data_IF_348565735415
#
_entry.id   IF_348565735415
#
_cell.length_a   1.000
_cell.length_b   1.000
_cell.length_c   1.000
_cell.angle_alpha   90.00
_cell.angle_beta   90.00
_cell.angle_gamma   90.00
#
_symmetry.space_group_name_H-M   'P 1'
#
loop_
_entity.id
_entity.type
_entity.pdbx_description
1 polymer ?
#
# COMPACT_ATOMS: atom_id res chain seq x y z
N UNK A 1 -21.60 9.72 -6.27
CA UNK A 1 -20.72 10.16 -6.35
C UNK A 1 -19.95 10.46 -7.43
N UNK A 2 -20.04 9.46 -8.72
CA UNK A 2 -20.11 9.85 -9.90
C UNK A 2 -21.02 9.89 -10.60
N UNK A 3 -20.86 10.82 -11.53
CA UNK A 3 -22.33 11.35 -12.59
C UNK A 3 -21.89 10.57 -13.81
N UNK A 4 -23.12 10.27 -14.46
CA UNK A 4 -22.88 9.57 -15.46
C UNK A 4 -22.28 10.78 -16.34
N UNK A 5 -21.19 10.47 -17.29
CA UNK A 5 -20.23 11.24 -17.82
C UNK A 5 -20.17 10.68 -19.24
N UNK A 6 -20.76 11.45 -20.76
CA UNK A 6 -20.62 11.02 -21.92
C UNK A 6 -18.99 10.12 -21.99
N UNK A 7 -19.15 8.56 -22.63
CA UNK A 7 -18.12 7.31 -22.79
C UNK A 7 -16.99 8.13 -23.42
N UNK A 8 -17.00 8.96 -24.41
CA UNK A 8 -15.27 10.07 -25.17
C UNK A 8 -14.85 10.36 -23.47
N UNK A 9 -15.78 11.10 -22.81
CA UNK A 9 -14.83 11.93 -21.77
C UNK A 9 -14.49 10.97 -20.42
N UNK A 10 -15.47 9.47 -20.33
CA UNK A 10 -15.15 8.86 -19.90
C UNK A 10 -13.54 7.97 -20.38
N UNK A 11 -13.25 7.67 -21.26
CA UNK A 11 -12.26 7.11 -22.17
C UNK A 11 -11.14 8.19 -21.54
N UNK A 12 -11.59 9.76 -22.49
CA UNK A 12 -10.17 10.72 -21.96
C UNK A 12 -9.89 10.57 -20.30
N UNK A 13 -10.54 10.24 -19.57
CA UNK A 13 -10.32 10.41 -18.30
C UNK A 13 -9.38 9.16 -17.67
N UNK A 14 -9.75 8.18 -18.59
CA UNK A 14 -8.78 7.14 -18.47
C UNK A 14 -7.48 7.21 -19.06
N UNK A 15 -7.27 7.33 -20.29
CA UNK A 15 -6.45 7.63 -21.01
C UNK A 15 -5.29 8.68 -20.38
N UNK A 16 -5.62 9.62 -20.04
CA UNK A 16 -5.08 11.01 -19.59
C UNK A 16 -4.68 10.95 -17.98
N UNK A 17 -5.88 10.31 -17.67
CA UNK A 17 -5.42 9.53 -15.61
C UNK A 17 -4.23 8.87 -16.13
N UNK A 18 -4.18 7.50 -17.22
CA UNK A 18 -3.17 6.70 -17.16
C UNK A 18 -1.78 7.50 -17.23
N UNK A 19 -1.83 8.14 -18.27
CA UNK A 19 -0.48 9.22 -18.52
C UNK A 19 0.17 9.78 -17.41
N UNK A 20 -0.91 10.81 -16.75
CA UNK A 20 -0.34 11.91 -15.59
C UNK A 20 0.01 10.94 -14.53
N UNK A 21 -0.79 9.80 -14.24
CA UNK A 21 -0.60 9.11 -12.89
C UNK A 21 0.77 8.46 -13.09
N UNK A 22 1.54 7.88 -14.82
CA UNK A 22 2.65 7.33 -14.85
C UNK A 22 3.93 8.91 -14.61
N UNK A 23 3.53 9.61 -15.19
CA UNK A 23 4.08 10.96 -15.35
C UNK A 23 4.56 11.55 -13.86
N UNK A 24 3.48 11.64 -12.92
CA UNK A 24 3.72 12.28 -11.93
C UNK A 24 4.28 11.30 -10.69
N UNK A 25 3.91 9.93 -10.80
CA UNK A 25 4.63 9.04 -10.19
C UNK A 25 6.13 8.78 -10.08
N UNK A 26 6.80 9.13 -11.64
CA UNK A 26 7.91 9.41 -11.63
C UNK A 26 8.69 10.62 -11.39
N UNK A 27 7.90 11.96 -11.17
CA UNK A 27 8.35 13.11 -10.44
C UNK A 27 8.27 12.48 -9.09
N UNK A 28 7.46 11.77 -8.14
CA UNK A 28 7.02 11.78 -6.83
C UNK A 28 7.94 11.07 -6.68
N UNK A 29 8.66 10.17 -7.14
CA UNK A 29 10.05 9.17 -6.72
C UNK A 29 11.05 9.76 -6.75
N UNK A 30 11.38 10.72 -7.38
CA UNK A 30 12.42 11.27 -8.13
C UNK A 30 12.61 12.44 -7.31
N UNK A 31 11.69 13.15 -6.88
CA UNK A 31 11.52 14.03 -5.47
C UNK A 31 12.28 13.49 -4.30
N UNK A 32 11.70 12.48 -4.01
CA UNK A 32 11.59 11.35 -3.14
C UNK A 32 13.20 11.11 -2.63
N UNK A 33 13.84 10.52 -4.18
CA UNK A 33 14.81 10.00 -3.92
C UNK A 33 16.14 11.42 -3.81
N UNK A 34 16.15 12.81 -4.93
CA UNK A 34 16.36 13.84 -4.20
C UNK A 34 16.54 13.88 -2.78
N UNK A 35 15.61 14.38 -2.07
CA UNK A 35 15.35 14.53 -0.77
C UNK A 35 16.40 13.71 0.48
N UNK A 36 15.98 12.18 -0.34
CA UNK A 36 16.89 11.30 1.06
C UNK A 36 17.97 11.29 0.53
N UNK A 37 19.01 11.54 -0.65
CA UNK A 37 20.42 12.26 -0.69
C UNK A 37 20.48 13.36 0.37
N UNK A 38 19.91 14.28 -0.09
CA UNK A 38 19.97 15.54 0.59
C UNK A 38 20.05 15.75 1.95
N UNK A 39 19.42 14.93 2.49
CA UNK A 39 19.30 14.67 3.78
C UNK A 39 20.07 13.51 4.57
N UNK A 40 21.00 12.85 4.25
CA UNK A 40 21.57 11.62 3.99
C UNK A 40 20.52 10.68 4.81
N UNK A 41 19.47 10.64 4.61
CA UNK A 41 17.87 9.73 4.78
C UNK A 41 18.28 8.74 4.19
N UNK A 42 18.13 6.79 4.50
CA UNK A 42 18.13 5.69 4.31
C UNK A 42 16.78 5.68 3.21
N UNK A 43 17.10 5.18 1.96
CA UNK A 43 15.98 5.05 0.69
C UNK A 43 15.04 4.38 1.20
N UNK A 44 15.01 3.80 1.69
CA UNK A 44 13.62 2.98 2.43
C UNK A 44 13.08 3.19 3.94
N UNK A 45 13.61 3.95 4.54
CA UNK A 45 12.91 5.13 5.41
C UNK A 45 12.17 6.25 4.62
N UNK A 46 12.28 6.86 3.81
CA UNK A 46 12.02 7.91 3.05
C UNK A 46 10.96 6.96 2.35
N UNK A 47 11.40 5.76 1.65
CA UNK A 47 9.88 4.82 0.78
C UNK A 47 8.98 4.99 2.07
N UNK A 48 9.53 4.56 3.17
CA UNK A 48 8.23 4.11 4.47
C UNK A 48 7.14 5.52 4.60
N UNK A 49 7.97 6.36 5.20
CA UNK A 49 7.64 7.03 5.86
C UNK A 49 6.82 8.28 5.06
N UNK A 50 8.05 8.31 3.49
CA UNK A 50 7.31 10.13 2.97
C UNK A 50 6.21 9.27 1.70
N UNK A 51 6.69 7.95 0.99
CA UNK A 51 6.10 7.52 -0.16
C UNK A 51 4.61 6.95 0.54
N UNK A 52 5.24 6.19 1.28
CA UNK A 52 4.12 4.97 2.13
C UNK A 52 3.35 5.94 2.53
N UNK A 53 3.02 6.84 3.56
CA UNK A 53 2.23 7.91 4.14
C UNK A 53 1.52 8.35 2.96
N UNK A 54 2.30 8.96 2.11
CA UNK A 54 1.43 10.12 0.99
C UNK A 54 0.85 9.30 0.19
N UNK A 55 1.20 8.09 -0.30
CA UNK A 55 0.23 7.33 -1.37
C UNK A 55 -0.94 6.65 -0.35
N UNK A 56 -0.92 6.81 1.18
CA UNK A 56 -1.76 5.91 1.65
C UNK A 56 -2.93 7.21 2.12
N UNK A 57 -2.67 8.36 1.56
CA UNK A 57 -3.98 9.40 2.37
C UNK A 57 -5.05 9.27 1.80
N UNK A 58 -5.30 8.52 0.39
CA UNK A 58 -6.97 8.29 0.44
C UNK A 58 -7.40 6.69 1.02
N UNK A 59 -6.58 6.01 1.51
CA UNK A 59 -7.42 5.00 2.12
C UNK A 59 -7.52 5.84 3.43
N UNK A 60 -6.28 6.40 3.97
CA UNK A 60 -7.04 6.83 5.11
C UNK A 60 -8.80 7.96 5.01
N UNK A 61 -8.89 8.91 4.03
CA UNK A 61 -9.68 9.12 3.97
C UNK A 61 -11.03 8.37 3.55
N UNK A 62 -11.05 7.71 2.76
CA UNK A 62 -12.16 5.99 2.74
C UNK A 62 -12.05 5.82 4.03
N UNK A 63 -11.74 5.38 4.45
CA UNK A 63 -11.66 4.72 5.64
C UNK A 63 -12.41 5.85 7.17
N UNK A 64 -11.51 6.69 7.30
CA UNK A 64 -11.84 7.61 8.12
C UNK A 64 -13.91 8.34 7.63
N UNK A 65 -13.84 8.53 6.37
CA UNK A 65 -15.38 8.40 6.15
C UNK A 65 -16.13 7.80 6.48
N UNK A 66 -16.09 6.60 5.90
CA UNK A 66 -16.35 5.11 6.69
C UNK A 66 -17.24 4.50 7.79
N UNK A 67 -16.02 4.94 8.71
CA UNK A 67 -15.91 5.49 10.24
C UNK A 67 -17.18 6.37 10.53
N UNK A 68 -17.41 7.45 10.12
CA UNK A 68 -18.08 8.93 10.52
C UNK A 68 -19.88 7.88 9.86
N UNK A 69 -19.29 7.23 8.78
CA UNK A 69 -20.72 6.87 7.93
C UNK A 69 -21.32 5.61 9.07
N UNK A 70 -20.28 5.27 9.89
CA UNK A 70 -21.02 4.07 10.73
C UNK A 70 -20.30 2.44 9.53
N UNK A 71 -19.54 2.56 8.63
CA UNK A 71 -19.37 1.59 7.99
C UNK A 71 -18.14 0.63 8.00
N UNK A 72 -18.22 -0.02 9.43
CA UNK A 72 -17.19 -0.58 9.95
C UNK A 72 -16.68 -1.49 9.00
N UNK A 73 -17.24 -2.49 8.42
CA UNK A 73 -16.68 -3.51 7.37
C UNK A 73 -16.16 -2.85 5.82
N UNK A 74 -16.21 -1.66 5.56
CA UNK A 74 -15.99 -0.98 4.45
C UNK A 74 -14.81 -0.49 4.79
N UNK A 75 -14.50 0.18 6.37
CA UNK A 75 -13.07 0.79 6.73
C UNK A 75 -11.77 -0.41 7.24
N UNK A 76 -12.76 -1.29 7.16
CA UNK A 76 -11.64 -2.41 7.63
C UNK A 76 -11.39 -3.03 6.61
N UNK A 77 -12.11 -3.83 5.62
CA UNK A 77 -12.03 -4.30 4.57
C UNK A 77 -11.12 -3.25 3.72
N UNK A 78 -11.22 -1.79 3.34
CA UNK A 78 -10.36 -0.97 2.78
C UNK A 78 -8.93 -1.00 3.49
N UNK A 79 -8.52 -1.19 4.91
CA UNK A 79 -6.97 -1.19 5.43
C UNK A 79 -6.81 -2.52 4.84
N UNK A 80 -7.30 -3.55 5.38
CA UNK A 80 -6.55 -4.89 5.39
C UNK A 80 -7.15 -5.81 3.93
N UNK A 81 -7.94 -5.25 2.76
CA UNK A 81 -7.57 -5.35 1.51
C UNK A 81 -6.47 -4.43 0.85
N UNK A 82 -6.52 -3.59 1.30
CA UNK A 82 -5.11 -2.68 0.69
C UNK A 82 -3.71 -3.34 0.99
N UNK A 83 -3.62 -4.00 1.97
CA UNK A 83 -2.47 -4.69 2.68
C UNK A 83 -2.16 -5.77 1.68
N UNK A 84 -3.79 -6.49 1.85
CA UNK A 84 -3.17 -7.81 0.76
C UNK A 84 -2.84 -7.22 -0.92
N UNK A 85 -3.23 -6.42 -1.12
CA UNK A 85 -3.17 -5.68 -2.72
C UNK A 85 -1.89 -5.05 -2.88
N UNK A 86 -1.33 -4.62 -2.29
CA UNK A 86 0.34 -3.93 -1.55
C UNK A 86 0.99 -5.21 -1.64
N UNK A 87 0.93 -6.18 -0.95
CA UNK A 87 2.23 -7.52 -1.29
C UNK A 87 1.43 -8.07 -2.34
N UNK A 88 0.54 -8.77 -2.56
CA UNK A 88 0.25 -9.72 -3.40
C UNK A 88 0.16 -9.07 -5.07
N UNK A 89 -0.54 -7.85 -5.18
CA UNK A 89 -0.56 -7.10 -6.79
C UNK A 89 0.82 -6.44 -7.08
N UNK A 90 1.43 -5.33 -5.81
CA UNK A 90 1.98 -4.11 -5.98
C UNK A 90 3.18 -4.80 -6.08
N UNK A 91 3.72 -5.68 -4.55
CA UNK A 91 5.40 -6.12 -4.65
C UNK A 91 4.99 -6.89 -5.61
N UNK A 92 4.50 -7.92 -6.01
CA UNK A 92 4.17 -9.21 -7.42
C UNK A 92 4.89 -8.81 -8.76
N UNK A 93 3.64 -7.29 -8.54
CA UNK A 93 4.33 -6.91 -10.16
C UNK A 93 5.87 -5.90 -10.42
N UNK A 94 6.22 -5.80 -9.05
CA UNK A 94 7.49 -4.65 -8.59
C UNK A 94 8.71 -5.73 -9.20
N UNK A 95 8.28 -7.21 -7.99
CA UNK A 95 9.16 -7.86 -8.25
C UNK A 95 9.00 -8.87 -9.87
N UNK A 96 8.63 -9.19 -10.54
CA UNK A 96 8.12 -9.07 -11.83
C UNK A 96 9.01 -8.40 -13.15
N UNK A 97 8.89 -7.31 -12.71
CA UNK A 97 9.73 -5.87 -13.51
C UNK A 97 11.35 -6.19 -13.23
N UNK A 98 11.80 -6.65 -11.59
CA UNK A 98 12.92 -6.43 -11.62
C UNK A 98 13.26 -7.49 -10.19
N UNK A 99 13.55 -8.08 -10.10
CA UNK A 99 14.08 -9.10 -9.06
C UNK A 99 15.27 -7.95 -7.48
N UNK A 100 13.67 -8.07 -6.67
CA UNK A 100 14.05 -7.07 -5.62
C UNK A 100 15.31 -7.28 -4.25
N UNK A 101 16.13 -6.98 -4.57
CA UNK A 101 17.32 -6.73 -3.30
C UNK A 101 16.53 -7.04 -1.64
N UNK A 102 16.77 -7.97 -0.72
CA UNK A 102 16.37 -7.20 0.59
C UNK A 102 17.49 -7.52 1.23
N UNK A 103 17.81 -6.37 2.13
CA UNK A 103 18.77 -6.04 3.12
C UNK A 103 17.69 -7.20 4.42
N UNK A 104 19.02 -7.85 5.53
CA UNK A 104 18.52 -8.39 6.18
C UNK A 104 17.88 -7.20 7.42
N UNK A 105 17.93 -6.19 7.16
CA UNK A 105 17.13 -5.25 8.82
C UNK A 105 15.75 -5.22 8.08
N UNK A 106 15.01 -5.52 6.62
CA UNK A 106 13.97 -5.68 6.15
C UNK A 106 13.52 -7.06 7.02
N UNK A 107 14.12 -7.88 6.74
CA UNK A 107 13.62 -9.30 6.89
C UNK A 107 13.45 -9.17 8.45
N UNK A 108 14.81 -9.45 9.34
CA UNK A 108 14.40 -9.25 10.45
C UNK A 108 13.92 -7.95 11.66
N UNK A 109 14.26 -7.30 11.12
CA UNK A 109 13.13 -5.54 11.51
C UNK A 109 12.05 -4.77 11.21
N UNK A 110 12.05 -4.78 9.75
CA UNK A 110 10.55 -4.13 9.13
C UNK A 110 9.57 -5.07 9.11
N UNK A 111 9.68 -6.32 8.75
CA UNK A 111 8.64 -7.31 8.35
C UNK A 111 7.98 -7.98 9.78
N UNK A 112 9.14 -8.44 10.88
CA UNK A 112 8.50 -8.50 12.05
C UNK A 112 7.87 -7.53 12.59
N UNK A 113 8.10 -6.81 12.27
CA UNK A 113 6.99 -5.09 13.32
C UNK A 113 5.97 -4.81 12.54
N UNK A 114 6.06 -5.28 11.34
CA UNK A 114 4.82 -4.77 10.15
C UNK A 114 3.84 -6.68 10.00
N UNK A 115 4.53 -7.21 11.34
CA UNK A 115 3.50 -8.61 11.60
C UNK A 115 3.06 -8.64 12.89
N UNK A 116 3.89 -7.62 13.47
CA UNK A 116 3.53 -7.13 15.28
C UNK A 116 2.12 -6.25 14.91
N UNK A 117 2.35 -5.39 14.41
CA UNK A 117 1.17 -4.26 13.98
C UNK A 117 0.06 -5.09 13.15
N UNK A 118 0.14 -5.63 12.29
CA UNK A 118 -0.90 -6.23 11.68
C UNK A 118 -1.91 -7.17 12.77
N UNK A 119 -1.26 -8.05 13.47
CA UNK A 119 -1.69 -8.68 14.47
C UNK A 119 -2.18 -8.23 15.74
N UNK A 120 -1.60 -7.16 16.03
CA UNK A 120 -1.92 -6.48 17.37
C UNK A 120 -3.22 -5.75 16.61
N UNK A 121 -3.33 -4.90 15.66
CA UNK A 121 -4.51 -4.34 15.34
C UNK A 121 -5.81 -5.37 14.95
N UNK A 122 -5.63 -6.84 14.75
CA UNK A 122 -6.66 -7.54 14.72
C UNK A 122 -6.97 -8.13 16.26
N UNK A 123 -5.93 -8.07 16.86
CA UNK A 123 -6.14 -8.92 18.10
C UNK A 123 -6.92 -7.82 18.81
N UNK A 124 -6.99 -6.65 18.71
CA UNK A 124 -8.08 -5.58 19.11
C UNK A 124 -9.35 -5.54 18.37
N UNK A 125 -9.21 -5.98 17.20
CA UNK A 125 -10.67 -5.92 16.71
C UNK A 125 -11.48 -7.08 17.23
N UNK A 126 -10.45 -8.38 17.67
CA UNK A 126 -10.87 -9.63 17.57
C UNK A 126 -11.52 -9.80 19.26
N UNK A 127 -10.75 -9.29 20.21
CA UNK A 127 -10.71 -9.28 21.60
C UNK A 127 -11.76 -8.34 22.24
N UNK A 128 -12.92 -8.93 22.40
CA UNK A 128 -14.41 -8.11 22.87
C UNK A 128 -15.47 -8.03 22.32
N UNK A 129 -16.44 -7.06 22.70
CA UNK A 129 -17.64 -6.69 21.58
C UNK A 129 -17.50 -6.12 20.55
N UNK A 130 -16.30 -5.74 20.06
CA UNK A 130 -16.22 -5.45 18.97
C UNK A 130 -14.91 -4.64 19.43
N UNK A 131 -14.63 -3.61 18.29
CA UNK A 131 -13.28 -2.49 17.94
C UNK A 131 -14.00 -1.15 19.00
N UNK A 132 -13.70 -0.63 19.92
CA UNK A 132 -14.03 0.85 20.79
C UNK A 132 -12.85 1.70 20.37
N UNK A 133 -13.48 2.78 20.98
CA UNK A 133 -12.64 3.92 20.42
C UNK A 133 -11.50 3.96 21.00
N UNK A 134 -10.94 3.37 22.24
CA UNK A 134 -9.68 3.46 22.87
C UNK A 134 -8.91 2.61 22.55
N UNK A 135 -9.37 1.27 21.30
CA UNK A 135 -8.22 0.66 20.78
C UNK A 135 -7.90 1.15 19.34
N UNK A 136 -9.03 2.28 18.82
CA UNK A 136 -8.19 3.24 17.73
C UNK A 136 -6.90 3.84 18.27
N UNK A 137 -7.34 4.66 19.45
CA UNK A 137 -6.43 5.57 20.11
C UNK A 137 -5.27 4.07 20.55
N UNK A 138 -4.98 3.20 20.65
CA UNK A 138 -4.48 2.21 20.95
C UNK A 138 -3.39 1.48 19.79
N UNK A 139 -3.94 1.44 18.67
CA UNK A 139 -3.74 1.27 17.19
C UNK A 139 -2.80 2.59 17.13
N UNK A 140 -2.98 3.89 16.99
CA UNK A 140 -2.28 5.26 16.85
C UNK A 140 -1.48 5.23 17.50
N UNK A 141 -1.42 4.91 19.10
CA UNK A 141 -0.27 5.22 19.80
C UNK A 141 1.02 3.81 19.64
N UNK A 142 0.80 3.10 18.94
CA UNK A 142 1.40 2.05 18.51
C UNK A 142 2.08 2.57 17.18
N UNK A 143 1.21 2.73 16.74
CA UNK A 143 2.00 3.31 15.17
C UNK A 143 2.87 4.46 15.55
N UNK A 144 2.64 5.60 16.21
CA UNK A 144 3.48 6.48 17.01
C UNK A 144 4.62 6.16 17.85
N UNK A 145 4.54 4.91 18.14
CA UNK A 145 5.90 4.42 19.03
C UNK A 145 6.72 3.51 18.04
N UNK A 146 6.34 2.47 16.86
CA UNK A 146 6.71 1.81 16.70
C UNK A 146 7.63 2.47 14.89
N UNK A 147 6.66 3.24 14.47
CA UNK A 147 7.45 3.76 13.17
C UNK A 147 8.71 4.67 13.87
N UNK A 148 9.04 5.55 14.70
CA UNK A 148 10.01 5.98 14.85
C UNK A 148 11.06 5.68 15.42
N UNK A 149 10.54 4.15 16.25
CA UNK A 149 11.45 2.99 16.57
C UNK A 149 12.20 2.44 15.48
N UNK A 150 11.32 2.21 14.17
CA UNK A 150 11.77 1.34 13.03
C UNK A 150 13.27 2.60 12.81
N UNK A 151 12.73 3.84 12.43
CA UNK A 151 13.20 4.44 11.64
C UNK A 151 14.93 4.70 12.23
N UNK A 152 14.55 4.88 13.93
CA UNK A 152 15.58 4.84 14.25
C UNK A 152 17.12 3.33 14.25
N UNK A 153 16.42 2.86 14.38
CA UNK A 153 17.39 1.36 14.39
C UNK A 153 17.76 0.73 12.98
N UNK A 154 17.42 1.69 12.05
CA UNK A 154 17.41 1.32 10.20
C UNK A 154 18.60 2.62 10.14
N UNK A 155 18.39 3.94 10.69
CA UNK A 155 19.28 5.02 10.98
C UNK A 155 20.45 4.63 11.25
N UNK A 156 20.98 3.83 12.79
CA UNK A 156 22.29 3.20 13.32
C UNK A 156 22.88 2.59 12.27
N UNK A 157 21.92 1.46 11.59
CA UNK A 157 23.16 1.04 10.09
C UNK A 157 23.18 1.59 9.31
N UNK A 158 24.43 2.22 9.53
CA UNK A 158 25.57 3.39 8.65
C UNK A 158 24.63 3.55 7.29
N UNK A 159 24.26 4.27 6.78
CA UNK A 159 24.32 4.28 5.15
C UNK A 159 25.54 4.04 4.60
N UNK A 160 25.85 2.82 4.07
CA UNK A 160 26.67 2.83 3.57
C UNK A 160 26.09 3.54 1.86
N UNK A 161 26.77 4.91 1.50
CA UNK A 161 25.72 5.90 0.71
C UNK A 161 26.52 5.41 -0.52
N UNK A 162 27.42 4.11 -0.27
CA UNK A 162 28.17 3.99 -2.06
C UNK A 162 27.28 3.10 -2.73
N UNK A 163 26.16 2.68 -2.32
CA UNK A 163 24.90 1.76 -3.20
C UNK A 163 24.08 2.01 -4.02
N UNK A 164 24.21 3.58 -4.40
CA UNK A 164 23.30 4.53 -5.55
C UNK A 164 24.61 5.00 -6.54
N UNK A 165 25.37 4.32 -7.16
CA UNK A 165 25.60 4.97 -8.23
C UNK A 165 25.65 5.09 -9.53
N UNK A 166 24.08 5.32 -9.37
CA UNK A 166 23.19 5.83 -10.79
C UNK A 166 23.58 7.43 -11.07
N UNK A 167 23.93 7.63 -12.22
CA UNK A 167 23.91 8.80 -12.67
C UNK A 167 22.56 10.20 -11.83
N UNK A 168 22.54 10.57 -10.70
CA UNK A 168 21.61 11.39 -10.09
C UNK A 168 21.14 12.21 -11.60
N UNK A 169 19.53 11.72 -11.85
CA UNK A 169 18.76 12.72 -12.81
C UNK A 169 18.06 13.81 -11.48
N UNK A 170 19.45 15.21 -11.68
CA UNK A 170 19.33 16.28 -10.86
C UNK A 170 17.99 16.86 -10.76
N UNK A 171 17.24 16.59 -9.77
CA UNK A 171 16.17 17.54 -9.69
C UNK A 171 16.07 18.77 -9.37
N UNK A 172 15.98 19.80 -9.88
CA UNK A 172 16.34 21.18 -9.37
C UNK A 172 15.75 21.58 -8.55
N UNK A 173 14.18 20.82 -8.17
CA UNK A 173 12.98 21.26 -7.14
C UNK A 173 13.04 20.41 -6.89
N UNK A 174 13.59 19.74 -5.54
CA UNK A 174 13.18 18.43 -5.12
C UNK A 174 12.18 18.40 -4.45
N UNK A 175 11.22 19.24 -3.62
CA UNK A 175 10.28 19.65 -3.20
C UNK A 175 8.98 19.92 -4.01
N UNK A 176 9.42 20.21 -4.61
CA UNK A 176 8.35 20.64 -6.07
C UNK A 176 7.74 19.42 -7.03
N UNK A 177 8.87 19.19 -6.84
CA UNK A 177 8.81 16.79 -7.73
C UNK A 177 7.75 16.12 -6.53
N UNK A 178 8.29 16.23 -5.11
CA UNK A 178 7.31 15.61 -4.33
C UNK A 178 6.10 15.83 -4.23
N UNK A 179 5.64 17.04 -3.59
CA UNK A 179 4.74 17.71 -3.28
C UNK A 179 3.74 17.63 -4.22
N UNK A 180 4.11 18.23 -5.66
CA UNK A 180 3.46 18.52 -6.74
C UNK A 180 3.08 17.19 -7.22
N UNK A 181 4.38 16.27 -7.47
CA UNK A 181 4.00 14.67 -7.57
C UNK A 181 2.96 13.96 -7.04
N UNK A 182 2.85 14.28 -6.01
CA UNK A 182 2.17 13.44 -5.10
C UNK A 182 0.45 14.11 -5.24
N UNK A 183 0.28 15.22 -4.94
CA UNK A 183 -0.89 15.65 -5.27
C UNK A 183 -1.36 15.96 -6.87
N UNK A 184 -0.28 15.26 -7.94
CA UNK A 184 -0.54 15.13 -9.10
C UNK A 184 -1.62 13.84 -9.16
N UNK A 185 -0.45 12.94 -8.60
CA UNK A 185 -0.72 11.37 -8.45
C UNK A 185 -1.92 10.99 -7.95
N UNK A 186 -2.46 11.45 -7.00
CA UNK A 186 -3.88 11.18 -6.05
C UNK A 186 -5.09 11.23 -7.27
N UNK A 187 -4.52 13.09 -7.67
CA UNK A 187 -5.82 13.23 -8.28
C UNK A 187 -5.68 13.01 -9.24
N UNK A 188 -4.89 12.13 -10.60
CA UNK A 188 -4.96 11.67 -11.51
C UNK A 188 -5.51 10.49 -10.87
N UNK A 189 -5.25 9.15 -10.31
CA UNK A 189 -6.07 8.86 -9.53
C UNK A 189 -7.37 8.61 -9.58
N UNK A 190 -7.97 9.73 -8.83
CA UNK A 190 -9.29 10.10 -8.67
C UNK A 190 -9.89 10.21 -10.58
N UNK A 191 -9.70 10.66 -11.14
CA UNK A 191 -9.85 10.97 -12.26
C UNK A 191 -10.30 9.61 -13.25
N UNK A 192 -8.79 9.21 -13.10
CA UNK A 192 -8.90 7.25 -13.77
C UNK A 192 -10.34 6.44 -13.45
N UNK A 193 -10.25 6.59 -11.82
CA UNK A 193 -11.24 5.68 -11.43
C UNK A 193 -12.76 6.25 -11.82
N UNK A 194 -12.65 7.04 -11.82
CA UNK A 194 -13.85 8.48 -12.18
C UNK A 194 -14.25 7.48 -13.85
N UNK A 195 -13.11 7.72 -14.81
CA UNK A 195 -13.58 7.76 -16.10
C UNK A 195 -13.85 6.15 -16.14
N UNK A 196 -13.29 5.05 -15.13
CA UNK A 196 -13.07 3.51 -15.87
C UNK A 196 -14.31 2.86 -14.78
N UNK A 197 -14.62 3.79 -13.59
CA UNK A 197 -16.16 3.38 -13.32
C UNK A 197 -17.38 3.57 -14.09
N UNK A 198 -17.26 5.19 -14.68
CA UNK A 198 -18.53 5.36 -15.47
C UNK A 198 -18.47 4.44 -17.14
N UNK A 199 -17.06 4.17 -17.70
CA UNK A 199 -17.28 3.40 -18.75
C UNK A 199 -17.54 1.95 -18.10
N UNK A 200 -17.07 1.28 -16.79
CA UNK A 200 -17.84 -0.13 -16.73
C UNK A 200 -19.42 -0.21 -16.49
N UNK A 201 -19.83 1.01 -16.25
CA UNK A 201 -21.20 1.00 -16.37
C UNK A 201 -22.13 1.40 -17.75
N UNK A 202 -20.99 1.91 -18.47
CA UNK A 202 -21.53 1.95 -20.02
C UNK A 202 -21.15 0.65 -20.85
N UNK A 203 -20.78 -0.22 -20.32
CA UNK A 203 -20.22 -1.38 -20.62
C UNK A 203 -21.46 -2.83 -19.91
N UNK A 204 -22.35 -1.95 -19.02
CA UNK A 204 -23.52 -2.60 -18.93
C UNK A 204 -22.39 -3.60 -16.72
N UNK A 205 -21.35 -3.33 -16.74
CA UNK A 205 -20.59 -3.86 -15.66
C UNK A 205 -21.72 -4.03 -14.14
N UNK A 206 -21.96 -4.51 -13.51
CA UNK A 206 -22.59 -4.62 -12.36
C UNK A 206 -21.85 -3.83 -11.23
N UNK A 207 -22.46 -2.83 -10.50
CA UNK A 207 -22.06 -1.71 -9.26
C UNK A 207 -21.46 -2.64 -8.41
N UNK A 208 -21.71 -4.06 -7.77
CA UNK A 208 -20.99 -5.05 -7.17
C UNK A 208 -19.68 -4.82 -7.81
N UNK A 209 -19.47 -5.43 -8.99
CA UNK A 209 -17.95 -6.11 -9.63
C UNK A 209 -17.38 -4.28 -9.93
N UNK A 210 -18.11 -3.23 -10.17
CA UNK A 210 -17.12 -1.79 -9.77
C UNK A 210 -16.77 -1.98 -8.56
N UNK A 211 -17.65 -2.25 -7.47
CA UNK A 211 -17.03 -1.72 -6.23
C UNK A 211 -15.64 -2.37 -5.70
N UNK A 212 -16.13 -3.66 -6.10
CA UNK A 212 -15.13 -4.97 -5.86
C UNK A 212 -13.94 -4.79 -6.74
N UNK A 213 -13.72 -4.38 -7.85
CA UNK A 213 -12.22 -4.19 -8.43
C UNK A 213 -12.30 -3.09 -8.57
N UNK A 214 -12.86 -2.06 -9.59
CA UNK A 214 -12.17 -0.57 -9.84
C UNK A 214 -11.90 0.04 -8.56
N UNK A 215 -13.12 0.60 -8.15
CA UNK A 215 -12.93 1.63 -6.68
C UNK A 215 -11.94 1.17 -5.44
N UNK A 216 -11.65 -0.45 -5.41
CA UNK A 216 -11.16 -1.53 -4.27
C UNK A 216 -9.80 -0.85 -4.66
N UNK A 217 -9.37 -1.26 -5.98
CA UNK A 217 -7.97 -1.36 -6.41
C UNK A 217 -7.66 0.21 -6.81
N UNK A 218 -8.61 1.26 -6.61
CA UNK A 218 -8.86 2.66 -7.20
C UNK A 218 -7.70 3.90 -6.27
N UNK A 219 -7.88 3.31 -4.96
CA UNK A 219 -6.85 3.83 -3.57
C UNK A 219 -5.72 3.49 -4.24
N UNK A 220 -5.35 2.64 -4.16
CA UNK A 220 -4.31 1.96 -3.97
C UNK A 220 -3.15 1.87 -5.42
N UNK A 221 -3.97 2.81 -6.44
CA UNK A 221 -3.46 3.22 -7.54
C UNK A 221 -1.80 4.37 -7.45
N UNK A 222 -2.17 5.09 -6.55
CA UNK A 222 -0.95 5.90 -6.10
C UNK A 222 0.09 5.03 -6.05
N UNK A 223 0.11 3.89 -4.77
CA UNK A 223 0.78 3.07 -4.67
C UNK A 223 1.78 2.34 -5.37
N UNK A 224 1.19 1.71 -6.13
CA UNK A 224 1.02 1.11 -7.27
C UNK A 224 2.22 1.37 -8.51
N UNK A 225 1.39 3.05 -8.67
CA UNK A 225 2.62 3.35 -9.74
C UNK A 225 3.55 4.13 -9.38
N UNK A 226 3.99 4.61 -8.13
CA UNK A 226 4.93 4.62 -7.40
C UNK A 226 6.01 4.02 -7.28
N UNK A 227 5.14 2.59 -6.69
CA UNK A 227 6.27 0.83 -7.12
C UNK A 227 6.87 0.68 -8.49
N UNK A 228 5.91 0.62 -9.31
CA UNK A 228 6.78 0.13 -10.84
C UNK A 228 7.67 1.75 -10.81
N UNK A 229 7.47 2.96 -10.64
CA UNK A 229 8.81 4.43 -10.95
C UNK A 229 9.19 3.98 -10.44
N UNK A 230 9.30 3.58 -8.76
CA UNK A 230 10.81 2.62 -7.88
C UNK A 230 11.56 1.78 -8.26
N UNK A 231 10.78 0.56 -9.14
CA UNK A 231 10.96 -0.54 -9.59
C UNK A 231 12.00 -0.46 -10.86
N UNK A 232 11.40 0.38 -12.17
CA UNK A 232 12.33 0.69 -13.35
C UNK A 232 13.37 1.79 -12.98
N UNK A 233 13.29 2.50 -11.94
CA UNK A 233 14.63 3.64 -11.57
C UNK A 233 15.73 2.15 -10.82
N UNK A 234 15.37 1.09 -10.46
CA UNK A 234 16.06 0.35 -9.54
C UNK A 234 16.47 0.81 -8.22
N UNK A 235 15.37 1.25 -8.13
CA UNK A 235 14.94 1.53 -6.45
C UNK A 235 14.39 0.83 -5.48
N UNK A 236 15.27 0.09 -4.94
CA UNK A 236 14.11 -1.62 -4.67
C UNK A 236 13.92 -0.64 -3.27
N UNK A 237 14.59 -0.30 -2.49
CA UNK A 237 14.51 0.21 -1.31
C UNK A 237 12.85 0.83 -0.96
N UNK A 238 13.10 1.88 -2.16
CA UNK A 238 11.33 2.51 -1.84
C UNK A 238 10.52 1.62 -2.31
N UNK A 239 10.55 1.02 -3.37
CA UNK A 239 9.36 -0.03 -3.34
C UNK A 239 9.48 -1.06 -2.21
N UNK A 240 10.58 -1.27 -1.60
CA UNK A 240 10.07 -1.64 -0.35
C UNK A 240 9.58 -1.44 0.77
N UNK A 241 10.38 0.25 1.06
CA UNK A 241 10.01 0.58 2.17
C UNK A 241 7.99 1.94 1.97
N UNK A 242 7.97 1.74 0.95
CA UNK A 242 6.33 2.25 0.38
C UNK A 242 5.63 1.15 0.27
N UNK A 243 5.89 -0.12 0.31
CA UNK A 243 4.59 -0.93 0.44
C UNK A 243 4.77 -1.44 2.30
N UNK A 244 5.94 -1.51 2.46
CA UNK A 244 5.98 -2.63 4.01
C UNK A 244 5.39 -1.01 4.92
N UNK A 245 5.55 0.47 4.48
CA UNK A 245 5.39 1.85 5.18
C UNK A 245 3.79 1.78 4.72
N UNK A 246 3.17 1.39 3.61
CA UNK A 246 1.88 1.83 3.64
C UNK A 246 0.99 1.09 4.27
N UNK A 247 1.51 -0.71 4.53
CA UNK A 247 1.02 -1.86 5.19
C UNK A 247 0.87 -1.57 6.29
N UNK A 248 1.77 -0.86 7.10
CA UNK A 248 2.34 -0.70 8.44
C UNK A 248 0.73 0.82 9.02
N UNK A 249 0.53 1.38 7.83
CA UNK A 249 0.27 2.68 8.11
C UNK A 249 -0.98 1.99 7.96
N UNK A 250 -1.67 1.46 7.10
CA UNK A 250 -2.77 0.98 7.05
C UNK A 250 -3.55 -0.09 8.60
N UNK A 251 -2.69 -0.99 8.67
CA UNK A 251 -2.82 -1.88 9.97
C UNK A 251 -2.90 -0.83 10.89
N UNK A 252 -2.04 0.20 11.39
CA UNK A 252 -2.25 0.88 12.74
C UNK A 252 -3.27 2.15 12.56
N UNK A 253 -2.37 2.97 11.58
CA UNK A 253 -3.26 4.95 10.99
C UNK A 253 -4.46 4.57 10.96
N UNK A 254 -4.72 3.99 9.80
CA UNK A 254 -6.14 4.02 8.92
C UNK A 254 -7.16 3.11 9.85
N UNK A 255 -6.38 1.95 10.34
CA UNK A 255 -7.42 1.41 11.14
C UNK A 255 -7.74 2.13 12.68
N UNK A 256 -6.88 2.50 13.40
CA UNK A 256 -6.96 3.10 14.28
C UNK A 256 -7.75 4.77 14.45
N UNK A 257 -7.40 5.75 13.47
CA UNK A 257 -7.70 6.67 12.98
C UNK A 257 -9.53 6.55 13.09
N UNK A 258 -10.10 5.43 12.02
CA UNK A 258 -11.54 4.86 12.05
C UNK A 258 -12.41 4.54 13.00
N UNK A 259 -11.29 3.80 13.75
CA UNK A 259 -12.01 3.62 15.22
C UNK A 259 -11.84 4.41 16.24
N UNK A 260 -11.17 5.10 16.36
CA UNK A 260 -11.31 6.74 16.97
C UNK A 260 -12.27 7.35 17.11
N UNK A 261 -12.80 7.12 15.82
CA UNK A 261 -13.67 7.99 15.25
C UNK A 261 -15.10 7.56 15.81
N UNK A 262 -15.33 6.30 14.82
CA UNK A 262 -16.11 5.28 15.48
C UNK A 262 -16.18 3.96 15.59
N UNK A 263 -17.05 3.60 16.78
CA UNK A 263 -16.38 2.14 17.40
C UNK A 263 -16.63 0.79 16.39
N UNK A 264 -16.16 -0.07 16.00
CA UNK A 264 -16.33 -1.01 15.01
C UNK A 264 -17.40 -2.25 15.52
N UNK A 265 -18.73 -2.12 15.32
CA UNK A 265 -19.73 -2.82 15.72
C UNK A 265 -20.00 -4.22 14.16
N UNK A 266 -20.50 -5.19 14.47
CA UNK A 266 -20.78 -5.83 13.42
C UNK A 266 -19.61 -6.31 12.58
N UNK A 267 -19.15 -6.55 13.05
CA UNK A 267 -17.28 -6.92 12.05
C UNK A 267 -17.90 -8.28 11.35
N UNK A 268 -17.73 -8.30 9.60
CA UNK A 268 -17.64 -9.44 9.45
C UNK A 268 -16.82 -10.34 9.48
N UNK A 269 -17.27 -11.77 9.62
CA UNK A 269 -16.50 -13.11 9.75
C UNK A 269 -15.51 -13.13 8.97
N UNK A 270 -15.89 -12.79 7.67
CA UNK A 270 -14.96 -13.16 6.54
C UNK A 270 -13.63 -12.31 7.04
N UNK A 271 -13.62 -11.02 7.44
CA UNK A 271 -12.29 -10.22 8.26
C UNK A 271 -11.64 -10.91 8.74
N UNK A 272 -11.60 -12.01 10.01
CA UNK A 272 -11.16 -12.91 10.64
C UNK A 272 -11.27 -14.36 9.98
N UNK A 273 -11.28 -15.16 8.94
CA UNK A 273 -11.22 -16.44 9.04
C UNK A 273 -10.81 -16.32 7.36
N UNK A 274 -10.76 -15.13 6.41
CA UNK A 274 -10.34 -15.26 5.00
C UNK A 274 -9.25 -13.81 4.89
N UNK A 275 -9.92 -12.54 5.33
CA UNK A 275 -8.71 -11.27 5.31
C UNK A 275 -7.40 -11.08 6.06
N UNK A 276 -7.58 -11.50 6.94
CA UNK A 276 -6.43 -11.40 8.19
C UNK A 276 -5.71 -12.97 7.84
N UNK A 277 -5.89 -13.84 7.74
CA UNK A 277 -4.92 -15.21 7.29
C UNK A 277 -4.16 -14.76 6.27
N UNK A 278 -4.96 -14.56 5.61
CA UNK A 278 -4.38 -14.19 3.79
C UNK A 278 -3.48 -12.66 4.27
N UNK A 279 -3.87 -12.05 4.61
CA UNK A 279 -2.80 -10.78 4.93
C UNK A 279 -1.39 -10.58 5.95
N UNK A 280 -1.60 -11.60 6.94
CA UNK A 280 -0.26 -12.56 7.91
C UNK A 280 0.47 -13.54 6.49
N UNK A 281 0.05 -14.43 6.38
CA UNK A 281 0.78 -15.13 5.14
C UNK A 281 1.45 -14.44 4.35
N UNK A 282 1.09 -13.70 3.76
CA UNK A 282 1.71 -12.51 2.53
C UNK A 282 2.57 -11.79 3.37
N UNK A 283 2.55 -11.08 4.53
CA UNK A 283 3.54 -10.55 4.91
C UNK A 283 4.41 -11.04 5.16
N UNK A 284 4.67 -12.94 6.09
CA UNK A 284 5.84 -13.67 6.59
C UNK A 284 6.08 -14.29 5.03
N UNK A 285 5.71 -14.09 3.87
CA UNK A 285 6.01 -14.50 2.49
C UNK A 285 7.08 -13.56 2.00
N UNK A 286 7.31 -12.46 2.88
CA UNK A 286 7.83 -11.21 2.54
C UNK A 286 9.59 -11.66 2.95
N UNK A 287 9.18 -11.78 3.86
CA UNK A 287 10.54 -12.52 4.76
C UNK A 287 11.32 -13.61 4.21
N UNK A 288 10.36 -14.62 3.80
CA UNK A 288 10.73 -16.12 3.30
C UNK A 288 11.21 -15.95 2.32
N UNK A 289 10.49 -14.86 0.75
CA UNK A 289 11.35 -15.42 0.12
C UNK A 289 12.55 -13.86 -0.35
N UNK A 290 12.58 -12.93 0.68
CA UNK A 290 13.41 -11.99 0.68
C UNK A 290 14.91 -13.10 1.09
N UNK A 291 14.64 -13.92 2.09
CA UNK A 291 15.63 -14.26 3.29
C UNK A 291 17.06 -15.09 2.25
N UNK A 292 18.47 -14.95 2.67
CA UNK A 292 19.45 -15.87 1.96
C UNK A 292 19.60 -16.72 2.99
N UNK A 293 18.93 -18.10 2.57
CA UNK A 293 19.12 -19.01 3.35
C UNK A 293 20.26 -19.58 3.46
N UNK A 294 21.29 -19.51 2.20
CA UNK A 294 22.63 -19.90 2.78
C UNK A 294 23.50 -18.82 3.79
N UNK A 295 23.01 -17.66 3.25
CA UNK A 295 23.39 -16.83 5.17
C UNK A 295 22.70 -15.71 5.15
N UNK A 296 22.06 -16.22 5.98
CA UNK A 296 20.55 -15.38 6.58
C UNK A 296 20.80 -13.47 7.03
N UNK A 297 22.34 -12.97 7.68
CA UNK A 297 22.59 -11.87 7.83
C UNK A 297 23.04 -11.35 7.08
N UNK A 298 23.06 -11.97 5.24
CA UNK A 298 23.26 -10.95 3.92
C UNK A 298 22.32 -10.72 3.33
N UNK A 299 22.45 -9.36 2.64
CA UNK A 299 21.59 -9.25 1.19
C UNK A 299 20.80 -10.65 1.14
N UNK A 300 19.60 -10.79 0.69
CA UNK A 300 18.61 -11.43 -0.13
C UNK A 300 17.96 -11.13 -1.32
N UNK A 301 17.31 -11.49 -2.53
CA UNK A 301 16.62 -11.36 -3.45
C UNK A 301 15.58 -11.77 -3.41
N UNK A 302 14.66 -10.87 -3.66
CA UNK A 302 13.15 -11.60 -4.36
C UNK A 302 13.30 -11.97 -5.34
N UNK A 303 13.46 -13.02 -5.96
CA UNK A 303 13.19 -13.26 -7.88
C UNK A 303 12.11 -13.08 -8.48
N UNK A 304 11.95 -13.09 -9.16
CA UNK A 304 10.52 -12.91 -10.33
C UNK A 304 10.04 -13.93 -10.10
N UNK A 305 10.12 -15.06 -9.62
CA UNK A 305 8.96 -16.13 -9.82
C UNK A 305 8.09 -16.05 -8.09
N UNK A 306 8.74 -15.18 -7.76
CA UNK A 306 7.69 -15.61 -6.07
C UNK A 306 7.23 -13.71 -6.62
N UNK A 307 7.30 -12.89 -6.97
CA UNK A 307 6.51 -11.86 -8.10
C UNK A 307 5.21 -13.02 -8.42
N UNK A 308 5.68 -13.94 -9.55
CA UNK A 308 4.59 -14.23 -10.03
C UNK A 308 3.85 -15.11 -9.20
N UNK A 309 4.13 -15.99 -8.09
CA UNK A 309 3.51 -16.58 -7.30
C UNK A 309 2.35 -15.25 -6.26
N UNK A 310 3.15 -14.43 -5.87
CA UNK A 310 2.10 -13.36 -5.42
C UNK A 310 0.52 -12.80 -6.05
N UNK A 311 1.04 -11.98 -7.71
CA UNK A 311 0.45 -11.91 -8.79
C UNK A 311 -1.12 -13.08 -8.33
N UNK A 312 -0.47 -14.35 -8.63
CA UNK A 312 -1.47 -15.23 -9.02
C UNK A 312 -1.86 -15.52 -7.33
N UNK A 313 -1.73 -15.31 -6.00
CA UNK A 313 -2.29 -15.31 -5.07
C UNK A 313 -3.36 -14.85 -5.21
N UNK A 314 -3.08 -13.25 -5.61
CA UNK A 314 -4.32 -12.16 -5.18
C UNK A 314 -5.26 -12.87 -6.60
N UNK A 315 -4.78 -13.09 -7.62
CA UNK A 315 -5.82 -13.33 -8.77
C UNK A 315 -6.62 -14.73 -8.00
N UNK A 316 -6.30 -15.58 -7.65
CA UNK A 316 -6.83 -15.90 -6.66
C UNK A 316 -7.88 -15.88 -5.51
N UNK A 317 -7.20 -14.74 -4.86
CA UNK A 317 -8.26 -14.02 -3.87
C UNK A 317 -9.34 -13.12 -4.26
N UNK A 318 -8.97 -12.24 -5.20
CA UNK A 318 -10.20 -11.49 -5.87
C UNK A 318 -11.06 -12.86 -6.69
N UNK A 319 -10.50 -14.01 -7.14
CA UNK A 319 -11.78 -15.07 -7.79
C UNK A 319 -12.72 -15.62 -6.21
N UNK A 320 -12.16 -15.62 -5.45
CA UNK A 320 -12.72 -16.14 -3.96
C UNK A 320 -13.91 -15.24 -3.43
N UNK A 321 -13.14 -13.77 -3.75
CA UNK A 321 -14.09 -12.08 -3.29
C UNK A 321 -15.12 -12.49 -4.29
N UNK A 322 -15.24 -12.36 -5.62
CA UNK A 322 -16.07 -12.11 -6.52
C UNK A 322 -17.62 -13.24 -6.15
N UNK A 323 -16.82 -14.79 -5.97
CA UNK A 323 -17.36 -15.83 -6.07
C UNK A 323 -18.06 -15.95 -4.36
N UNK A 324 -17.66 -15.32 -3.41
CA UNK A 324 -18.54 -14.90 -2.20
C UNK A 324 -20.06 -14.28 -2.28
N UNK A 325 -19.74 -13.20 -2.66
CA UNK A 325 -20.83 -11.90 -3.05
C UNK A 325 -21.23 -12.72 -4.24
N UNK A 326 -21.14 -13.34 -4.73
CA UNK A 326 -21.88 -13.60 -6.30
C UNK A 326 -23.19 -14.61 -6.06
N UNK A 327 -22.69 -15.60 -4.79
CA UNK A 327 -23.33 -16.73 -4.34
C UNK A 327 -23.59 -16.29 -2.95
N UNK A 328 -24.51 -15.76 -2.62
CA UNK A 328 -24.89 -15.90 -0.77
C UNK A 328 -25.31 -17.14 -0.79
N UNK A 329 -24.72 -17.25 0.59
CA UNK A 329 -25.26 -19.12 1.34
C UNK A 329 -26.64 -19.01 1.25
#
# INVERSE_FOLDING_TARGET
MYSDIPAGLALAFVIIGLWVLAWSADRFVGGAEAISRALGVPPFVIGMVVIGFGTSAPELAVSALSGIGGHSNLSLGNAYGSNIFNIAAILGVAALIHPIPVRPIVVFGAVPMLLAASVASCLLVCLGDGFSRMDGVWCLALFAVLLPLYCYLDGIGKCDADASSGEAASCRHPYLALFGGLALLIASSHFLVWGAVDLARALGVSELLIGLTIIAAGTSLPELASAIASARRGQHDFVLGNIIGSNFFNALAVVGTSGAISPFKDVSPHIFTRDLPIMVLLTLSIAVFGLNFRKPLSQGTIPRCCGGVWVCAFLAYLFLLIRQEALPA
#
